data_IF_471384255691
#
_entry.id   IF_471384255691
#
_cell.length_a   1.000
_cell.length_b   1.000
_cell.length_c   1.000
_cell.angle_alpha   90.00
_cell.angle_beta   90.00
_cell.angle_gamma   90.00
#
_symmetry.space_group_name_H-M   'P 1'
#
loop_
_entity.id
_entity.type
_entity.pdbx_description
1 polymer ?
#
# COMPACT_ATOMS: atom_id res chain seq x y z
N UNK A 1 -36.59 -32.57 -1.36
CA UNK A 1 -35.68 -32.55 -2.03
C UNK A 1 -34.72 -31.45 -2.13
N UNK A 2 -33.53 -31.49 -2.25
CA UNK A 2 -32.38 -30.47 -2.18
C UNK A 2 -31.64 -30.73 -0.55
N UNK A 3 -30.93 -31.44 -0.68
CA UNK A 3 -29.35 -31.64 0.05
C UNK A 3 -28.80 -32.51 -0.62
N UNK A 4 -28.29 -32.78 -2.03
CA UNK A 4 -27.41 -33.62 -2.38
C UNK A 4 -26.09 -32.34 -3.10
N UNK A 5 -26.83 -31.24 -3.78
CA UNK A 5 -25.57 -30.09 -4.24
C UNK A 5 -24.95 -29.67 -3.47
N UNK A 6 -24.57 -29.70 -1.81
CA UNK A 6 -23.66 -29.10 -1.17
C UNK A 6 -22.27 -29.75 -0.94
N UNK A 7 -22.91 -31.68 -0.62
CA UNK A 7 -21.91 -32.13 -0.36
C UNK A 7 -20.89 -32.37 -1.63
N UNK A 8 -21.07 -32.36 -2.93
CA UNK A 8 -20.68 -32.43 -4.13
C UNK A 8 -19.40 -31.18 -4.18
N UNK A 9 -19.82 -30.25 -3.53
CA UNK A 9 -18.85 -29.26 -3.83
C UNK A 9 -17.78 -28.81 -2.61
N UNK A 10 -18.20 -29.37 -1.62
CA UNK A 10 -17.11 -30.01 -0.24
C UNK A 10 -15.73 -30.91 -0.59
N UNK A 11 -16.91 -32.04 -1.39
CA UNK A 11 -15.95 -32.87 -1.82
C UNK A 11 -14.82 -32.63 -3.27
N UNK A 12 -15.08 -31.94 -3.84
CA UNK A 12 -14.49 -31.02 -5.09
C UNK A 12 -13.43 -30.19 -4.49
N UNK A 13 -13.70 -29.30 -3.25
CA UNK A 13 -12.34 -28.48 -2.95
C UNK A 13 -11.59 -29.04 -2.68
N UNK A 14 -11.64 -30.43 -1.73
CA UNK A 14 -10.62 -31.17 -1.10
C UNK A 14 -9.56 -31.83 -2.18
N UNK A 15 -10.77 -32.20 -3.01
CA UNK A 15 -10.33 -33.09 -4.30
C UNK A 15 -8.99 -32.22 -5.02
N UNK A 16 -9.32 -31.44 -5.37
CA UNK A 16 -8.42 -29.72 -5.55
C UNK A 16 -7.46 -29.49 -4.89
N UNK A 17 -7.51 -29.28 -3.20
CA UNK A 17 -6.50 -29.00 -2.50
C UNK A 17 -5.45 -30.46 -2.23
N UNK A 18 -5.92 -31.07 -2.33
CA UNK A 18 -5.13 -32.32 -2.22
C UNK A 18 -3.74 -32.96 -3.36
N UNK A 19 -5.16 -32.42 -4.52
CA UNK A 19 -3.84 -32.32 -5.53
C UNK A 19 -2.73 -31.68 -5.89
N UNK A 20 -3.54 -29.87 -5.25
CA UNK A 20 -2.30 -29.14 -5.02
C UNK A 20 -1.25 -29.21 -4.06
N UNK A 21 -1.68 -30.22 -3.17
CA UNK A 21 -0.52 -30.33 -1.94
C UNK A 21 0.91 -31.41 -2.67
N UNK A 22 0.02 -32.29 -3.44
CA UNK A 22 1.34 -33.20 -4.39
C UNK A 22 2.14 -32.50 -5.36
N UNK A 23 1.17 -31.59 -6.09
CA UNK A 23 2.22 -31.42 -7.57
C UNK A 23 3.30 -30.41 -6.74
N UNK A 24 4.70 -30.67 -7.36
CA UNK A 24 5.03 -29.53 -6.96
C UNK A 24 5.30 -28.33 -6.87
N UNK A 25 6.34 -27.52 -6.36
CA UNK A 25 6.22 -25.90 -6.02
C UNK A 25 6.18 -25.30 -7.74
N UNK A 26 5.37 -24.17 -7.82
CA UNK A 26 4.77 -23.95 -9.42
C UNK A 26 6.21 -23.28 -9.62
N UNK A 27 7.77 -23.33 -9.22
CA UNK A 27 9.18 -23.44 -9.63
C UNK A 27 9.67 -24.46 -10.05
N UNK A 28 9.40 -25.25 -9.77
CA UNK A 28 9.55 -26.73 -10.39
C UNK A 28 9.83 -26.74 -11.85
N UNK A 29 10.83 -27.14 -12.56
CA UNK A 29 11.05 -27.50 -13.91
C UNK A 29 10.73 -28.08 -14.47
N UNK A 30 10.22 -29.46 -13.57
CA UNK A 30 9.54 -30.61 -14.19
C UNK A 30 7.75 -30.33 -14.20
N UNK A 31 7.36 -29.63 -13.81
CA UNK A 31 6.47 -29.08 -13.54
C UNK A 31 4.99 -29.18 -15.10
N UNK A 32 5.64 -28.39 -16.00
CA UNK A 32 5.46 -29.16 -17.66
C UNK A 32 5.02 -30.41 -18.08
N UNK A 33 6.27 -31.12 -18.04
CA UNK A 33 6.15 -32.83 -18.11
C UNK A 33 5.90 -32.89 -17.18
N UNK A 34 5.02 -32.92 -15.84
CA UNK A 34 4.13 -33.82 -15.35
C UNK A 34 2.12 -32.89 -15.63
N UNK A 35 2.36 -32.40 -15.64
CA UNK A 35 1.19 -31.40 -16.24
C UNK A 35 0.79 -32.08 -17.58
N UNK A 36 1.66 -32.66 -18.95
CA UNK A 36 1.47 -33.32 -20.01
C UNK A 36 1.26 -34.36 -19.80
N UNK A 37 1.40 -35.25 -19.04
CA UNK A 37 0.72 -36.60 -18.08
C UNK A 37 -0.30 -37.00 -18.05
N UNK A 38 -0.98 -35.91 -17.34
CA UNK A 38 -2.31 -35.92 -17.08
C UNK A 38 -3.22 -35.30 -17.60
N UNK A 39 -2.89 -34.44 -18.68
CA UNK A 39 -3.48 -34.26 -19.76
C UNK A 39 -3.98 -35.04 -20.86
N UNK A 40 -2.85 -36.12 -20.53
CA UNK A 40 -2.83 -37.41 -21.82
C UNK A 40 -4.03 -39.29 -21.23
N UNK A 41 -4.26 -38.56 -19.90
CA UNK A 41 -4.85 -39.45 -19.47
C UNK A 41 -3.81 -40.86 -19.14
N UNK A 42 -2.48 -40.78 -19.21
CA UNK A 42 -1.77 -41.99 -18.80
C UNK A 42 -1.14 -42.15 -16.79
N UNK A 43 -2.43 -41.08 -16.06
CA UNK A 43 -2.28 -40.61 -14.77
C UNK A 43 -3.25 -41.96 -14.14
N UNK A 44 -3.37 -42.70 -13.49
CA UNK A 44 -4.65 -43.71 -12.73
C UNK A 44 -5.08 -42.62 -12.15
N UNK A 45 -6.10 -41.48 -12.20
CA UNK A 45 -6.86 -41.55 -11.70
C UNK A 45 -8.43 -41.38 -12.76
N UNK A 46 -9.47 -42.00 -12.89
CA UNK A 46 -10.81 -41.46 -13.93
C UNK A 46 -11.10 -40.20 -12.97
N UNK A 47 -11.40 -39.38 -13.87
CA UNK A 47 -12.46 -38.16 -14.13
C UNK A 47 -11.84 -36.89 -13.94
N UNK A 48 -11.89 -36.06 -14.70
CA UNK A 48 -12.35 -34.24 -14.93
C UNK A 48 -11.41 -33.92 -13.97
N UNK A 49 -9.98 -32.73 -14.80
CA UNK A 49 -10.18 -31.91 -14.85
C UNK A 49 -10.12 -31.47 -16.29
N UNK A 50 -11.16 -30.97 -16.87
CA UNK A 50 -11.55 -30.57 -18.14
C UNK A 50 -10.14 -29.58 -18.30
N UNK A 51 -9.52 -29.52 -19.30
CA UNK A 51 -8.50 -28.20 -19.73
C UNK A 51 -8.97 -27.09 -19.64
N UNK A 52 -10.03 -26.81 -19.76
CA UNK A 52 -10.61 -25.56 -19.36
C UNK A 52 -10.76 -25.64 -17.61
N UNK A 53 -10.76 -26.48 -16.95
CA UNK A 53 -10.63 -25.99 -15.21
C UNK A 53 -8.98 -25.98 -14.89
N UNK A 54 -8.07 -26.31 -15.91
CA UNK A 54 -6.77 -26.40 -16.05
C UNK A 54 -6.16 -25.21 -15.88
N UNK A 55 -6.83 -24.91 -17.05
CA UNK A 55 -6.67 -22.71 -17.91
C UNK A 55 -7.04 -22.23 -16.91
N UNK A 56 -8.30 -21.97 -16.27
CA UNK A 56 -8.90 -21.09 -15.42
C UNK A 56 -8.09 -21.27 -14.24
N UNK A 57 -7.90 -22.51 -13.45
CA UNK A 57 -7.06 -22.59 -12.42
C UNK A 57 -5.53 -21.86 -12.56
N UNK A 58 -5.08 -21.90 -14.38
CA UNK A 58 -3.62 -21.37 -14.39
C UNK A 58 -4.03 -19.56 -14.45
N UNK A 59 -5.29 -19.47 -14.77
CA UNK A 59 -5.57 -18.15 -14.90
C UNK A 59 -6.38 -17.16 -13.73
N UNK A 60 -6.20 -18.04 -12.34
CA UNK A 60 -6.60 -17.55 -10.96
C UNK A 60 -4.93 -16.72 -11.14
N UNK A 61 -5.42 -15.46 -10.97
CA UNK A 61 -4.11 -14.16 -10.63
C UNK A 61 -3.37 -14.62 -9.94
N UNK A 62 -2.41 -14.70 -10.26
CA UNK A 62 -1.40 -15.40 -9.56
C UNK A 62 -0.88 -14.23 -8.42
N UNK A 63 -1.53 -14.51 -6.81
CA UNK A 63 -1.43 -13.56 -6.10
C UNK A 63 0.04 -13.14 -5.94
N UNK A 64 -0.32 -11.21 -6.31
CA UNK A 64 1.06 -10.71 -6.18
C UNK A 64 1.80 -10.81 -5.11
N UNK A 65 2.95 -10.93 -4.97
CA UNK A 65 3.15 -10.82 -3.41
C UNK A 65 3.30 -9.39 -3.02
N UNK A 66 2.77 -9.10 -1.71
CA UNK A 66 2.07 -8.07 -1.19
C UNK A 66 3.46 -7.04 -1.21
N UNK A 67 3.25 -5.99 -1.77
CA UNK A 67 4.37 -4.38 -1.74
C UNK A 67 3.79 -4.42 -0.31
N UNK A 68 3.17 -3.96 0.58
CA UNK A 68 2.70 -3.51 1.76
C UNK A 68 3.23 -4.00 2.90
N UNK A 69 3.46 -4.28 3.89
CA UNK A 69 3.74 -4.43 5.33
C UNK A 69 3.25 -3.77 6.28
N UNK A 70 1.89 -3.69 6.93
CA UNK A 70 1.52 -2.78 7.90
C UNK A 70 2.47 -2.60 9.46
N UNK A 71 2.92 -1.39 9.45
CA UNK A 71 3.73 -1.82 10.87
C UNK A 71 3.55 -0.81 11.94
N UNK A 72 1.79 0.02 11.81
CA UNK A 72 1.60 1.05 12.60
C UNK A 72 0.47 1.54 12.39
N UNK A 73 -0.09 2.35 13.19
CA UNK A 73 -1.33 3.04 13.05
C UNK A 73 -0.50 4.43 13.86
N UNK A 74 -1.31 5.61 13.19
CA UNK A 74 -1.45 6.69 13.99
C UNK A 74 -2.89 7.64 14.32
N UNK A 75 -3.48 7.38 15.06
CA UNK A 75 -4.69 8.37 15.07
C UNK A 75 -4.30 10.07 14.93
N UNK A 76 -5.59 10.16 14.16
CA UNK A 76 -5.19 11.79 13.48
C UNK A 76 -6.79 12.53 14.02
N UNK A 77 -6.73 13.30 14.39
CA UNK A 77 -7.40 13.91 14.90
C UNK A 77 -8.58 14.84 13.75
N UNK A 78 -9.63 15.30 14.11
CA UNK A 78 -10.61 16.47 13.30
C UNK A 78 -10.27 17.75 13.48
N UNK A 79 -10.33 17.84 12.14
CA UNK A 79 -10.45 19.28 11.59
C UNK A 79 -11.06 20.04 11.03
N UNK A 80 -12.04 21.18 11.67
CA UNK A 80 -12.79 21.75 11.03
C UNK A 80 -12.49 22.56 9.80
N UNK A 81 -10.77 23.17 10.02
CA UNK A 81 -10.69 23.61 8.48
C UNK A 81 -8.48 24.06 9.11
N UNK A 82 -8.44 22.92 7.89
CA UNK A 82 -6.75 23.49 7.96
C UNK A 82 -6.60 24.11 6.30
N UNK A 83 -5.48 24.63 6.92
CA UNK A 83 -4.85 25.66 5.70
C UNK A 83 -3.33 25.94 5.35
N UNK A 84 -2.91 24.98 4.51
CA UNK A 84 -1.59 24.59 3.92
C UNK A 84 -0.70 26.09 4.33
N UNK A 85 -0.59 26.90 5.17
CA UNK A 85 0.32 28.00 4.78
C UNK A 85 1.65 27.75 5.89
N UNK A 86 2.36 29.48 5.91
CA UNK A 86 3.30 28.78 6.47
C UNK A 86 3.01 28.77 8.10
N UNK A 87 2.09 29.37 8.54
CA UNK A 87 1.58 28.83 10.13
C UNK A 87 1.41 27.42 10.58
N UNK A 88 1.19 26.43 9.56
CA UNK A 88 1.22 25.30 9.55
C UNK A 88 2.34 24.17 8.72
N UNK A 89 3.23 25.31 8.26
CA UNK A 89 4.78 24.73 7.97
C UNK A 89 5.55 24.81 8.92
N UNK A 90 5.68 26.13 9.67
CA UNK A 90 6.26 26.46 11.01
C UNK A 90 6.23 25.31 12.11
N UNK A 91 4.76 25.38 12.15
CA UNK A 91 4.00 24.32 13.20
C UNK A 91 3.94 23.24 13.29
N UNK A 92 4.43 22.52 11.98
CA UNK A 92 4.83 21.49 11.59
C UNK A 92 6.42 20.78 11.47
N UNK A 93 7.21 22.08 11.88
CA UNK A 93 8.88 22.57 11.71
C UNK A 93 9.33 21.88 10.53
N UNK A 94 8.53 22.21 9.58
CA UNK A 94 8.75 22.04 8.12
C UNK A 94 10.11 23.43 7.81
N UNK A 95 10.94 23.14 7.43
CA UNK A 95 12.30 24.03 6.86
C UNK A 95 12.10 23.93 5.56
N UNK A 96 11.99 22.89 4.70
CA UNK A 96 11.79 23.02 3.14
C UNK A 96 10.77 22.50 2.74
N UNK A 97 9.98 23.70 1.49
CA UNK A 97 9.36 22.76 0.53
C UNK A 97 9.27 22.89 -0.87
N UNK A 98 9.34 21.75 -1.62
CA UNK A 98 9.49 21.58 -2.94
C UNK A 98 8.59 22.54 -3.36
N UNK A 99 9.25 22.86 -4.52
CA UNK A 99 8.32 23.67 -5.61
C UNK A 99 7.27 23.11 -6.42
N UNK A 100 6.87 22.14 -6.43
CA UNK A 100 5.90 21.43 -6.96
C UNK A 100 4.82 21.42 -5.64
N UNK A 101 5.20 21.04 -4.50
CA UNK A 101 4.68 21.48 -3.45
C UNK A 101 3.89 22.42 -2.85
N UNK A 102 4.93 23.32 -3.06
CA UNK A 102 4.45 25.05 -3.17
C UNK A 102 3.37 25.57 -4.26
N UNK A 103 3.40 24.72 -5.56
CA UNK A 103 2.01 25.24 -6.52
C UNK A 103 1.03 24.32 -5.99
N UNK A 104 0.89 23.22 -5.53
CA UNK A 104 -0.33 22.76 -5.35
C UNK A 104 -1.07 22.59 -4.14
N UNK A 105 -0.31 23.11 -3.16
CA UNK A 105 -0.79 22.34 -1.63
C UNK A 105 -0.63 23.66 -0.96
N UNK A 106 0.07 25.43 -1.43
CA UNK A 106 0.25 26.19 -0.70
C UNK A 106 -1.26 26.96 -0.83
N UNK A 107 -1.82 27.26 0.33
CA UNK A 107 -2.88 28.03 0.27
C UNK A 107 -4.47 26.73 0.26
N UNK A 108 -4.16 25.73 0.02
CA UNK A 108 -4.99 24.47 -0.21
C UNK A 108 -5.36 24.40 1.06
N UNK A 109 -7.15 24.42 1.12
CA UNK A 109 -7.76 24.56 2.54
C UNK A 109 -8.63 22.52 2.34
N UNK A 110 -8.49 22.55 3.46
CA UNK A 110 -9.15 21.69 3.62
C UNK A 110 -10.19 21.31 4.97
N UNK A 111 -11.72 21.22 4.84
CA UNK A 111 -12.62 21.65 5.66
C UNK A 111 -12.96 20.83 6.43
N UNK A 112 -13.99 20.55 7.48
CA UNK A 112 -14.61 19.32 7.88
C UNK A 112 -14.08 18.35 7.72
N UNK A 113 -12.55 18.03 8.26
CA UNK A 113 -11.47 16.65 7.90
C UNK A 113 -12.13 15.63 9.37
N UNK A 114 -12.45 14.32 9.14
CA UNK A 114 -13.01 13.54 10.16
C UNK A 114 -11.81 13.49 11.28
N UNK A 115 -11.99 12.70 12.15
CA UNK A 115 -11.07 12.10 13.35
C UNK A 115 -10.55 10.94 12.26
N UNK A 116 -9.73 10.13 12.68
CA UNK A 116 -9.12 8.59 12.05
C UNK A 116 -8.10 8.44 12.20
N UNK A 117 -8.13 7.11 11.87
CA UNK A 117 -6.76 6.12 11.71
C UNK A 117 -5.79 6.42 10.66
N UNK A 118 -5.02 6.59 10.66
CA UNK A 118 -3.49 6.60 9.69
C UNK A 118 -3.31 5.11 9.63
N UNK A 119 -2.95 4.32 8.56
CA UNK A 119 -2.03 2.94 8.77
C UNK A 119 -1.03 3.06 8.29
N UNK A 120 0.21 2.98 8.67
CA UNK A 120 1.70 3.05 8.22
C UNK A 120 2.42 1.66 7.66
N UNK A 121 2.37 1.57 6.77
CA UNK A 121 3.31 0.40 5.72
C UNK A 121 4.28 0.73 5.63
N UNK A 122 5.46 0.14 5.95
CA UNK A 122 6.51 -0.04 4.91
C UNK A 122 6.62 -0.84 3.71
N UNK A 123 7.41 -0.19 2.58
CA UNK A 123 7.42 -0.55 1.23
C UNK A 123 8.51 -2.04 1.01
N UNK A 124 7.51 -3.37 0.99
CA UNK A 124 9.02 -4.31 1.02
C UNK A 124 9.83 -4.35 -0.30
N UNK A 125 9.66 -3.73 -1.62
CA UNK A 125 10.17 -4.16 -2.78
C UNK A 125 10.17 -2.50 -3.30
N UNK A 126 11.37 -2.33 -4.14
CA UNK A 126 10.89 -0.86 -4.99
C UNK A 126 9.82 -0.83 -5.81
N UNK A 127 9.09 -0.23 -6.08
CA UNK A 127 7.60 0.16 -6.57
C UNK A 127 7.42 1.55 -6.95
N UNK A 128 6.46 1.87 -8.26
CA UNK A 128 5.63 3.20 -8.83
C UNK A 128 4.44 3.09 -7.43
N UNK A 129 3.96 3.75 -7.88
CA UNK A 129 3.14 4.47 -7.21
C UNK A 129 1.33 4.03 -7.90
N UNK A 130 1.69 3.71 -8.93
CA UNK A 130 0.27 2.93 -9.31
C UNK A 130 0.04 1.30 -8.86
N UNK A 131 0.98 0.70 -8.85
CA UNK A 131 1.05 -0.78 -7.60
C UNK A 131 0.66 -0.33 -6.25
N UNK A 132 1.24 0.44 -5.35
CA UNK A 132 1.09 0.95 -4.34
C UNK A 132 0.03 1.21 -3.85
N UNK A 133 -0.30 2.11 -4.97
CA UNK A 133 -2.40 2.49 -4.47
C UNK A 133 -3.29 1.48 -5.12
N UNK A 134 -2.93 0.76 -5.89
CA UNK A 134 -3.60 -0.75 -6.42
C UNK A 134 -3.92 -1.70 -5.06
N UNK A 135 -2.44 -1.80 -4.22
CA UNK A 135 -2.90 -2.23 -3.09
C UNK A 135 -3.73 -1.64 -2.19
N UNK A 136 -3.90 -0.24 -2.05
CA UNK A 136 -4.16 0.59 -0.94
C UNK A 136 -5.64 0.55 -1.33
N UNK A 137 -5.94 0.64 -2.59
CA UNK A 137 -7.44 0.76 -3.20
C UNK A 137 -7.99 1.59 -2.74
N UNK A 138 -9.68 2.23 -2.08
CA UNK A 138 -10.10 3.40 -1.69
C UNK A 138 -9.26 3.89 -0.56
N UNK A 139 -8.32 3.17 0.03
CA UNK A 139 -8.12 4.32 0.96
C UNK A 139 -6.55 4.82 0.78
N UNK A 140 -6.17 4.60 -0.47
CA UNK A 140 -4.75 5.43 -0.83
C UNK A 140 -4.56 7.01 -1.32
N UNK A 141 -5.88 7.77 -1.30
CA UNK A 141 -5.99 8.49 -0.89
C UNK A 141 -6.70 9.41 0.58
N UNK A 142 -5.75 10.35 1.16
CA UNK A 142 -6.15 10.96 2.02
C UNK A 142 -5.97 12.68 2.23
N UNK A 143 -6.55 12.90 3.03
CA UNK A 143 -6.42 14.50 3.08
C UNK A 143 -4.91 14.91 3.63
N UNK A 144 -4.40 15.95 3.33
CA UNK A 144 -2.79 16.34 3.36
C UNK A 144 -2.95 16.79 5.15
N UNK A 145 -3.54 16.97 5.84
CA UNK A 145 -3.70 17.40 7.30
C UNK A 145 -3.06 16.25 8.06
N UNK A 146 -3.42 15.13 7.26
CA UNK A 146 -3.34 13.66 8.54
C UNK A 146 -1.04 13.65 7.89
N UNK A 147 -1.00 14.22 7.33
CA UNK A 147 0.57 13.80 6.76
C UNK A 147 1.00 15.23 7.95
N UNK A 148 0.38 16.15 7.80
CA UNK A 148 0.97 17.33 9.27
C UNK A 148 0.47 16.60 10.49
N UNK A 149 -0.45 16.49 11.12
CA UNK A 149 -0.84 15.96 12.49
C UNK A 149 0.02 14.82 12.66
N UNK A 150 0.59 13.42 11.62
CA UNK A 150 1.52 12.91 11.58
C UNK A 150 3.27 13.33 12.03
N UNK A 151 3.37 14.46 11.58
CA UNK A 151 4.37 15.13 10.97
C UNK A 151 4.61 15.50 13.14
N UNK A 152 3.61 16.15 13.14
CA UNK A 152 3.57 17.03 14.89
C UNK A 152 3.76 16.09 15.90
N UNK A 153 2.98 15.05 15.77
CA UNK A 153 2.86 13.70 16.31
C UNK A 153 4.76 13.34 16.67
N UNK A 154 4.94 13.04 15.76
CA UNK A 154 6.57 12.98 15.34
C UNK A 154 7.70 13.90 16.22
N UNK A 155 7.52 15.05 16.02
CA UNK A 155 8.03 16.28 17.19
C UNK A 155 7.75 15.76 18.36
N UNK A 156 6.62 16.13 18.50
CA UNK A 156 5.94 15.95 20.27
C UNK A 156 7.25 14.62 20.76
N UNK A 157 7.01 13.45 20.30
CA UNK A 157 7.43 11.94 20.23
C UNK A 157 9.21 12.21 20.71
N UNK A 158 9.43 12.96 19.48
CA UNK A 158 11.18 12.87 19.63
C UNK A 158 11.27 13.98 20.47
N UNK A 159 11.45 14.90 21.12
CA UNK A 159 10.81 16.18 22.29
C UNK A 159 11.08 15.11 23.82
N UNK A 160 10.42 14.08 23.43
CA UNK A 160 10.44 13.21 24.66
C UNK A 160 11.30 12.31 24.77
N UNK A 161 12.42 12.59 23.61
CA UNK A 161 13.25 11.06 23.44
C UNK A 161 12.30 9.74 22.63
N UNK A 162 11.31 9.79 22.38
CA UNK A 162 10.09 8.95 21.86
C UNK A 162 10.03 8.51 20.31
N UNK A 163 10.23 7.57 19.86
CA UNK A 163 10.09 7.27 18.47
C UNK A 163 8.58 7.64 17.87
N UNK A 164 8.32 8.77 17.29
CA UNK A 164 7.15 9.06 16.56
C UNK A 164 6.51 7.96 15.36
N UNK A 165 5.50 8.09 14.48
CA UNK A 165 4.40 7.52 13.78
C UNK A 165 4.86 7.89 12.40
N UNK A 166 6.03 8.44 12.44
CA UNK A 166 6.82 8.76 11.30
C UNK A 166 8.32 8.32 11.54
N UNK A 167 8.74 7.84 10.21
CA UNK A 167 10.30 7.16 10.04
C UNK A 167 11.15 9.31 10.25
N UNK A 168 12.03 8.92 10.99
CA UNK A 168 13.08 9.80 11.21
C UNK A 168 14.55 9.83 10.79
N UNK A 169 14.79 8.67 10.26
CA UNK A 169 16.11 8.40 9.96
C UNK A 169 17.05 8.97 9.12
N UNK A 170 16.29 10.02 8.21
CA UNK A 170 17.09 10.92 7.56
C UNK A 170 17.55 10.65 6.20
N UNK A 171 16.74 9.17 5.73
CA UNK A 171 17.04 8.55 4.25
C UNK A 171 15.96 7.89 3.74
N UNK A 172 14.99 7.54 4.70
CA UNK A 172 13.74 7.17 4.03
C UNK A 172 12.43 8.25 4.06
N UNK A 173 11.71 8.16 3.15
CA UNK A 173 10.73 8.90 2.96
C UNK A 173 9.51 8.48 3.10
N UNK A 174 8.59 9.66 4.50
CA UNK A 174 7.12 8.78 4.41
C UNK A 174 6.25 9.70 3.28
N UNK A 175 5.56 8.66 2.41
CA UNK A 175 4.33 9.02 1.83
C UNK A 175 3.07 9.11 2.12
N UNK A 176 2.29 10.41 1.35
CA UNK A 176 0.81 10.07 1.67
C UNK A 176 0.16 11.11 0.27
N UNK A 177 -0.90 9.96 -0.29
CA UNK A 177 -1.00 10.43 -1.11
C UNK A 177 -2.65 11.22 -1.23
N UNK A 178 -2.46 12.34 -2.02
CA UNK A 178 -3.42 13.11 -1.36
C UNK A 178 -3.47 14.09 -2.93
N UNK A 179 -5.02 14.83 -2.91
CA UNK A 179 -5.38 15.57 -4.03
C UNK A 179 -4.75 16.80 -4.27
N UNK A 180 -4.40 17.33 -4.95
CA UNK A 180 -3.50 18.48 -5.45
C UNK A 180 -4.76 19.76 -5.83
N UNK A 181 -4.31 21.33 -5.29
CA UNK A 181 -4.87 21.88 -6.22
C UNK A 181 -5.69 21.39 -7.58
N UNK A 182 -4.81 21.33 -8.55
CA UNK A 182 -5.44 20.54 -9.93
C UNK A 182 -6.21 19.72 -9.82
N UNK A 183 -6.74 19.17 -8.94
CA UNK A 183 -7.37 17.86 -8.61
C UNK A 183 -6.83 16.86 -9.20
N UNK A 184 -5.70 16.54 -9.14
CA UNK A 184 -4.71 15.30 -9.62
C UNK A 184 -4.43 14.47 -8.32
N UNK A 185 -4.56 13.68 -8.42
CA UNK A 185 -3.29 12.81 -7.29
C UNK A 185 -2.08 12.75 -7.16
N UNK A 186 -1.38 13.29 -6.07
CA UNK A 186 0.01 13.73 -5.69
C UNK A 186 0.55 12.99 -4.79
N UNK A 187 2.04 11.75 -5.19
CA UNK A 187 2.55 11.50 -3.48
C UNK A 187 3.74 12.43 -2.80
N UNK A 188 2.36 12.92 -1.75
CA UNK A 188 3.55 14.00 -0.90
C UNK A 188 4.26 12.85 -0.18
N UNK A 189 5.53 13.65 -0.07
CA UNK A 189 6.50 13.40 0.65
C UNK A 189 7.10 13.90 1.64
N UNK A 190 7.39 13.59 2.76
CA UNK A 190 8.12 13.92 4.10
C UNK A 190 9.38 13.01 4.47
N UNK A 191 10.49 14.08 4.62
CA UNK A 191 11.67 13.15 4.58
C UNK A 191 11.94 14.09 6.57
N UNK A 192 12.98 13.58 6.93
CA UNK A 192 13.16 14.55 8.01
C UNK A 192 14.82 14.87 7.55
N UNK A 193 15.15 15.86 7.52
CA UNK A 193 16.38 16.29 7.23
C UNK A 193 17.55 16.40 8.69
N UNK A 194 18.35 15.55 8.70
CA UNK A 194 19.16 15.25 9.94
C UNK A 194 19.47 16.61 10.52
N UNK A 195 20.65 17.09 9.32
CA UNK A 195 21.46 18.50 9.30
C UNK A 195 21.07 19.15 10.05
N UNK A 196 19.47 20.07 9.59
CA UNK A 196 18.87 21.32 9.72
C UNK A 196 17.79 20.99 11.01
N UNK A 197 17.81 19.71 11.34
CA UNK A 197 16.76 19.22 12.41
C UNK A 197 15.28 19.63 12.24
N UNK A 198 14.69 19.57 10.74
CA UNK A 198 13.43 19.92 10.43
C UNK A 198 12.65 18.85 9.33
N UNK A 199 11.74 19.25 8.97
CA UNK A 199 11.05 18.08 7.83
C UNK A 199 11.29 18.84 6.66
N UNK A 200 11.56 18.57 5.41
CA UNK A 200 11.45 18.93 4.23
C UNK A 200 10.48 18.21 3.52
N UNK A 201 9.21 18.61 2.82
CA UNK A 201 7.98 18.37 2.05
C UNK A 201 8.32 18.26 0.12
N UNK A 202 7.83 17.25 0.13
CA UNK A 202 7.41 17.54 -1.49
C UNK A 202 6.27 17.03 -1.96
N UNK A 203 5.96 17.17 -3.38
CA UNK A 203 4.86 16.62 -3.84
C UNK A 203 5.78 16.06 -5.60
N UNK A 204 5.14 14.76 -5.26
CA UNK A 204 6.23 13.97 -6.61
C UNK A 204 4.65 13.61 -7.68
N UNK A 205 4.38 13.57 -8.94
CA UNK A 205 3.41 13.22 -9.84
C UNK A 205 3.52 11.47 -9.74
N UNK A 206 2.18 10.77 -9.75
CA UNK A 206 2.07 9.59 -9.23
C UNK A 206 2.07 8.89 -10.93
N UNK A 207 1.92 9.78 -11.83
CA UNK A 207 2.26 8.88 -13.16
C UNK A 207 4.14 9.20 -13.27
N UNK A 208 5.18 9.47 -12.49
CA UNK A 208 6.53 9.43 -12.32
C UNK A 208 6.85 8.35 -12.61
N UNK A 209 8.25 8.35 -13.45
CA UNK A 209 8.49 6.92 -13.93
C UNK A 209 10.00 6.59 -13.01
N UNK A 210 9.63 7.01 -11.85
CA UNK A 210 11.12 6.69 -10.63
C UNK A 210 10.09 5.85 -9.52
N UNK A 211 10.60 4.88 -8.81
CA UNK A 211 10.08 3.93 -8.03
C UNK A 211 10.98 4.62 -6.82
N UNK A 212 9.68 4.57 -5.25
CA UNK A 212 9.93 4.86 -4.77
C UNK A 212 11.20 3.33 -3.93
N UNK A 213 11.68 3.75 -3.35
CA UNK A 213 12.49 2.49 -2.93
C UNK A 213 12.22 2.00 -1.77
N UNK A 214 12.40 0.37 -1.26
CA UNK A 214 12.55 -0.17 -0.25
C UNK A 214 12.65 0.64 1.17
N UNK A 215 11.78 0.42 1.97
CA UNK A 215 11.96 0.98 3.56
C UNK A 215 11.39 2.39 3.26
N UNK A 216 10.42 2.94 2.25
CA UNK A 216 9.50 4.39 2.31
C UNK A 216 8.61 3.26 3.25
N UNK A 217 8.10 4.63 4.16
CA UNK A 217 7.00 4.22 4.59
C UNK A 217 5.63 5.16 3.76
N UNK A 218 4.60 3.94 3.56
CA UNK A 218 3.03 4.82 2.97
C UNK A 218 2.29 4.68 4.05
N UNK A 219 1.74 5.87 4.00
CA UNK A 219 0.36 6.18 4.81
C UNK A 219 -0.33 6.05 4.43
N UNK A 220 -1.69 5.61 4.50
CA UNK A 220 -2.86 5.62 4.27
C UNK A 220 -4.07 5.38 5.28
N UNK A 221 -5.44 5.73 4.55
CA UNK A 221 -6.43 5.54 5.63
C UNK A 221 -6.85 3.87 6.17
N UNK A 222 -7.14 4.20 7.65
CA UNK A 222 -6.91 2.53 7.85
C UNK A 222 -8.50 1.74 7.84
N UNK A 223 -9.26 2.74 7.61
CA UNK A 223 -11.16 2.30 7.12
C UNK A 223 -11.66 3.88 6.72
#
# INVERSE_FOLDING_TARGET
MNDHGTALIGQWTELVAELFRQLPRADDPRLPAILAKYSNGQGGFQGALLKKDLDEALLLPKKEPKLLRRVGMANVTAVAKFVVNEVALKAANVGYTGSNFDSLFRGKVEENVPAGVVGLNLLERNSKDSPIMAELGDKAVSPVVYLFDSIRQTNEAMARGEDGPLLTDGYKANVLYAIGSDGNIWAVSACWCFDDRCWSVLAFSVVSPYDWDAGVQILSRDS
#
